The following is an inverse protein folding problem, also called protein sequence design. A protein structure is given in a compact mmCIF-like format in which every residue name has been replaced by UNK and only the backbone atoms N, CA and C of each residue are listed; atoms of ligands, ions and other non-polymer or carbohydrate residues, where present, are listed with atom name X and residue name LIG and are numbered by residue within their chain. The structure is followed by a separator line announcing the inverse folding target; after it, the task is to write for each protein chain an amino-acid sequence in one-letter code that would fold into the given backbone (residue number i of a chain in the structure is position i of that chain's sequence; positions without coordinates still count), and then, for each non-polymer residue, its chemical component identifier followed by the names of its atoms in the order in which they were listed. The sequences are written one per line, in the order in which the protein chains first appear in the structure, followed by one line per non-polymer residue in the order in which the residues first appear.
data_IF_897544841654
#
_entry.id   IF_897544841654
#
_cell.length_a   1.000
_cell.length_b   1.000
_cell.length_c   1.000
_cell.angle_alpha   90.00
_cell.angle_beta   90.00
_cell.angle_gamma   90.00
#
_symmetry.space_group_name_H-M   'P 1'
#
loop_
_entity.id
_entity.type
_entity.pdbx_description
1 polymer ?
#
# COMPACT_ATOMS: atom_id res chain seq x y z
N UNK A 1 63.20 -31.15 -20.57
CA UNK A 1 63.58 -32.78 -20.62
C UNK A 1 63.34 -33.58 -19.22
N UNK A 2 62.66 -34.12 -19.42
CA UNK A 2 62.51 -35.03 -18.03
C UNK A 2 62.47 -34.91 -16.53
N UNK A 3 61.54 -34.69 -15.39
CA UNK A 3 61.28 -35.43 -14.49
C UNK A 3 61.51 -35.04 -13.32
N UNK A 4 61.32 -34.95 -12.51
CA UNK A 4 59.96 -36.30 -11.42
C UNK A 4 59.60 -35.67 -10.29
N UNK A 5 58.27 -35.43 -9.61
CA UNK A 5 57.58 -35.68 -8.74
C UNK A 5 57.90 -36.18 -6.76
N UNK A 6 58.29 -34.77 -6.47
CA UNK A 6 58.47 -35.87 -4.88
C UNK A 6 57.43 -35.12 -3.63
N UNK A 7 56.24 -35.72 -3.11
CA UNK A 7 55.36 -35.22 -2.22
C UNK A 7 55.87 -34.93 -0.94
N UNK A 8 55.24 -33.86 -0.84
CA UNK A 8 55.62 -33.56 0.93
C UNK A 8 53.75 -33.39 1.64
N UNK A 9 52.84 -34.05 1.97
CA UNK A 9 51.36 -33.81 2.76
C UNK A 9 51.79 -33.57 3.81
N UNK A 10 51.76 -31.96 4.27
CA UNK A 10 51.85 -31.84 5.37
C UNK A 10 50.16 -31.41 6.25
N UNK A 11 50.13 -32.74 6.38
CA UNK A 11 48.84 -32.50 7.20
C UNK A 11 48.49 -31.98 8.68
N UNK A 12 48.42 -30.79 9.14
CA UNK A 12 48.48 -30.02 10.31
C UNK A 12 46.85 -30.30 10.49
N UNK A 13 46.71 -31.04 11.67
CA UNK A 13 46.05 -31.19 12.26
C UNK A 13 45.23 -29.90 13.26
N UNK A 14 44.20 -28.98 12.90
CA UNK A 14 44.02 -28.09 13.65
C UNK A 14 42.46 -28.68 14.45
N UNK A 15 43.01 -28.55 15.49
CA UNK A 15 42.22 -28.91 16.96
C UNK A 15 41.46 -27.46 17.33
N UNK A 16 40.54 -27.47 16.76
CA UNK A 16 39.19 -26.36 16.66
C UNK A 16 38.86 -26.58 17.81
N UNK A 17 39.16 -25.85 19.40
CA UNK A 17 38.41 -26.19 20.07
C UNK A 17 36.79 -25.49 19.98
N UNK A 18 35.63 -26.27 20.49
CA UNK A 18 34.77 -26.00 20.36
C UNK A 18 34.06 -25.32 21.77
N UNK A 19 34.66 -23.61 21.96
CA UNK A 19 33.89 -23.80 22.92
C UNK A 19 32.29 -23.23 22.86
N UNK A 20 31.95 -23.79 23.49
CA UNK A 20 29.90 -23.01 23.63
C UNK A 20 29.75 -21.58 23.71
N UNK A 21 29.69 -21.14 22.72
CA UNK A 21 29.05 -19.40 23.00
C UNK A 21 27.72 -19.55 23.95
N UNK A 22 27.79 -18.81 24.52
CA UNK A 22 26.53 -18.47 25.32
C UNK A 22 26.17 -17.76 24.71
N UNK A 23 24.57 -17.82 24.51
CA UNK A 23 23.60 -17.15 24.06
C UNK A 23 23.31 -16.00 24.34
N UNK A 24 23.68 -15.21 23.39
CA UNK A 24 23.38 -13.47 23.65
C UNK A 24 22.06 -13.28 24.84
N UNK A 25 21.85 -12.29 25.30
CA UNK A 25 20.66 -12.27 26.16
C UNK A 25 19.78 -11.91 25.00
N UNK A 26 18.69 -12.47 24.47
CA UNK A 26 17.41 -12.36 23.76
C UNK A 26 16.50 -11.76 24.44
N UNK A 27 17.05 -9.89 24.13
CA UNK A 27 16.00 -8.46 24.53
C UNK A 27 14.65 -9.30 23.58
N UNK A 28 13.71 -9.84 24.42
CA UNK A 28 12.56 -9.92 24.14
C UNK A 28 11.71 -8.44 23.31
N UNK A 29 12.05 -8.68 22.32
CA UNK A 29 11.15 -7.35 21.51
C UNK A 29 9.58 -7.09 22.54
N UNK A 30 9.58 -6.26 22.91
CA UNK A 30 8.79 -5.64 24.12
C UNK A 30 7.53 -5.86 22.76
N UNK A 31 6.41 -7.02 23.33
CA UNK A 31 5.38 -6.85 22.28
C UNK A 31 4.56 -5.39 22.65
N UNK A 32 4.50 -4.79 21.71
CA UNK A 32 3.76 -3.51 21.39
C UNK A 32 2.29 -3.64 22.46
N UNK A 33 1.83 -3.07 23.73
CA UNK A 33 0.73 -3.20 23.73
C UNK A 33 -0.35 -2.87 23.53
N UNK A 34 -1.14 -4.19 23.56
CA UNK A 34 -2.38 -4.11 22.46
C UNK A 34 -3.16 -2.86 23.35
N UNK A 35 -3.34 -1.52 22.00
CA UNK A 35 -4.07 -0.67 22.01
C UNK A 35 -5.75 -1.33 22.02
N UNK A 36 -5.90 -1.59 23.14
CA UNK A 36 -7.45 -1.67 23.02
C UNK A 36 -8.14 -0.51 22.64
N UNK A 37 -8.45 -0.43 21.56
CA UNK A 37 -9.21 0.25 20.57
C UNK A 37 -10.85 -0.19 21.08
N UNK A 38 -10.91 0.61 21.79
CA UNK A 38 -12.38 0.95 22.33
C UNK A 38 -13.28 1.60 21.12
N UNK A 39 -12.98 0.64 20.09
CA UNK A 39 -14.18 0.82 19.03
C UNK A 39 -15.67 0.39 19.85
N UNK A 40 -16.45 1.38 20.58
CA UNK A 40 -17.59 1.17 20.52
C UNK A 40 -18.64 0.63 19.51
N UNK A 41 -18.76 -0.73 18.81
CA UNK A 41 -19.38 -0.82 18.00
C UNK A 41 -20.92 -0.68 18.33
N UNK A 42 -21.62 0.60 18.64
CA UNK A 42 -22.43 0.72 18.53
C UNK A 42 -23.58 0.08 17.70
N UNK A 43 -23.39 -1.72 17.97
CA UNK A 43 -24.82 -2.20 17.51
C UNK A 43 -26.01 -1.54 18.21
N UNK A 44 -26.97 -1.55 16.86
CA UNK A 44 -28.30 -0.67 17.10
C UNK A 44 -27.84 0.93 15.82
N UNK A 45 -27.04 1.26 15.43
CA UNK A 45 -27.12 2.15 14.58
C UNK A 45 -27.98 1.08 12.92
N UNK A 46 -29.41 1.90 13.10
CA UNK A 46 -30.28 1.53 11.76
C UNK A 46 -28.89 2.03 10.27
N UNK A 47 -28.33 0.63 8.95
CA UNK A 47 -27.49 1.19 8.99
C UNK A 47 -28.05 1.94 7.78
N UNK A 48 -27.65 3.81 8.29
CA UNK A 48 -28.37 4.44 7.61
C UNK A 48 -27.54 4.46 5.77
N UNK A 49 -28.53 4.51 4.71
CA UNK A 49 -27.95 4.97 3.86
C UNK A 49 -26.55 5.80 3.18
N UNK A 50 -25.31 4.65 2.58
CA UNK A 50 -24.91 5.47 1.81
C UNK A 50 -24.85 7.05 1.58
N UNK A 51 -26.24 7.23 0.73
CA UNK A 51 -26.01 8.61 0.45
C UNK A 51 -25.86 9.53 1.30
N UNK A 52 -26.99 9.49 2.56
CA UNK A 52 -27.35 10.30 3.79
C UNK A 52 -25.60 10.36 4.13
N UNK A 53 -24.89 9.41 4.27
CA UNK A 53 -23.79 9.63 5.49
C UNK A 53 -22.81 10.31 4.33
N UNK A 54 -22.95 10.23 2.89
CA UNK A 54 -22.01 11.04 2.17
C UNK A 54 -22.32 12.46 2.46
N UNK A 55 -23.29 13.24 2.29
CA UNK A 55 -23.74 14.02 2.82
C UNK A 55 -23.63 14.65 4.04
N UNK A 56 -23.40 14.25 5.37
CA UNK A 56 -23.20 14.31 6.22
C UNK A 56 -21.61 14.49 6.58
N UNK A 57 -20.97 13.93 5.59
CA UNK A 57 -19.43 13.92 5.39
C UNK A 57 -18.95 15.33 4.55
N UNK A 58 -20.00 15.59 4.09
CA UNK A 58 -19.71 16.58 3.08
C UNK A 58 -19.70 16.94 2.00
N UNK A 59 -20.26 15.00 1.19
CA UNK A 59 -20.05 15.05 -0.02
C UNK A 59 -20.23 15.51 -1.04
N UNK A 60 -19.40 16.13 -1.97
CA UNK A 60 -19.41 16.91 -3.37
C UNK A 60 -19.06 15.96 -4.32
N UNK A 61 -19.96 16.36 -5.82
CA UNK A 61 -19.88 15.69 -6.94
C UNK A 61 -18.12 15.78 -7.14
N UNK A 62 -17.38 14.87 -7.42
CA UNK A 62 -16.23 14.47 -8.03
C UNK A 62 -16.36 14.77 -9.32
N UNK A 63 -14.83 15.65 -9.47
CA UNK A 63 -14.46 16.33 -11.22
C UNK A 63 -14.74 15.35 -12.17
N UNK A 64 -15.70 15.88 -13.38
CA UNK A 64 -16.18 14.97 -14.34
C UNK A 64 -16.55 13.36 -14.20
N UNK A 65 -17.13 13.19 -13.35
CA UNK A 65 -17.99 12.10 -12.82
C UNK A 65 -18.84 12.14 -11.86
N UNK A 66 -19.64 10.75 -11.89
CA UNK A 66 -20.73 10.34 -11.33
C UNK A 66 -20.56 9.78 -9.72
N UNK A 67 -19.33 10.12 -9.36
CA UNK A 67 -19.13 9.32 -8.14
C UNK A 67 -19.72 10.84 -6.94
N UNK A 68 -19.77 10.89 -5.87
CA UNK A 68 -19.40 11.99 -4.71
C UNK A 68 -18.23 12.08 -3.94
N UNK A 69 -17.85 12.95 -4.04
CA UNK A 69 -16.51 12.83 -3.17
C UNK A 69 -16.74 12.95 -2.20
N UNK A 70 -15.87 12.33 -1.06
CA UNK A 70 -15.44 12.78 0.51
C UNK A 70 -14.19 13.22 1.03
N UNK A 71 -13.46 13.65 1.99
CA UNK A 71 -12.39 13.91 2.21
C UNK A 71 -12.18 13.79 3.66
N UNK A 72 -11.08 12.89 3.72
CA UNK A 72 -10.82 12.40 4.70
C UNK A 72 -9.26 12.80 5.57
N UNK A 73 -9.49 13.11 6.54
CA UNK A 73 -8.39 13.31 7.03
C UNK A 73 -7.23 12.61 8.04
N UNK A 74 -6.16 12.32 7.28
CA UNK A 74 -5.39 11.24 7.76
C UNK A 74 -4.20 11.52 8.95
N UNK A 75 -3.40 10.82 9.56
CA UNK A 75 -2.56 11.59 10.41
C UNK A 75 -1.16 10.94 9.01
N UNK A 76 -0.08 11.96 8.97
CA UNK A 76 1.06 12.06 8.81
C UNK A 76 1.78 10.77 9.06
N UNK A 77 1.88 10.76 9.89
CA UNK A 77 2.18 9.24 10.99
C UNK A 77 1.20 9.00 11.85
N UNK A 78 0.91 7.43 11.13
CA UNK A 78 0.11 6.34 12.35
C UNK A 78 0.82 6.31 13.39
N UNK A 79 2.16 6.24 13.87
CA UNK A 79 2.68 5.84 15.15
C UNK A 79 2.72 7.56 15.80
N UNK A 80 2.94 8.19 15.06
CA UNK A 80 2.51 9.47 15.96
C UNK A 80 1.57 10.58 15.39
N UNK A 81 0.57 10.36 15.51
CA UNK A 81 -0.88 10.68 15.25
C UNK A 81 -1.13 12.62 15.41
N UNK A 82 -0.30 12.76 16.29
CA UNK A 82 -0.23 14.15 17.00
C UNK A 82 0.66 15.17 15.89
N UNK A 83 1.50 14.10 14.75
CA UNK A 83 1.80 15.17 14.33
C UNK A 83 1.55 15.96 12.78
N UNK A 84 0.32 15.87 13.12
CA UNK A 84 -0.05 16.36 11.72
C UNK A 84 -1.32 15.44 10.92
N UNK A 85 -1.65 16.12 10.10
CA UNK A 85 -2.53 15.54 9.33
C UNK A 85 -2.69 15.92 7.74
N UNK A 86 -2.97 14.96 6.56
CA UNK A 86 -3.04 15.22 5.43
C UNK A 86 -4.48 14.64 4.89
N UNK A 87 -4.89 15.31 3.58
CA UNK A 87 -5.90 14.54 3.21
C UNK A 87 -6.24 13.68 2.20
N UNK A 88 -7.38 12.66 2.47
CA UNK A 88 -7.38 11.45 1.40
C UNK A 88 -8.76 11.25 0.87
N UNK A 89 -9.10 11.86 -0.73
CA UNK A 89 -10.10 12.16 -0.98
C UNK A 89 -10.38 10.73 -1.46
N UNK A 90 -11.96 10.36 -1.41
CA UNK A 90 -12.74 9.23 -1.45
C UNK A 90 -13.56 9.92 -2.36
N UNK A 91 -13.73 8.84 -3.45
CA UNK A 91 -15.21 8.65 -4.38
C UNK A 91 -15.54 7.51 -4.03
N UNK A 92 -17.19 8.05 -3.91
CA UNK A 92 -18.54 6.60 -3.70
C UNK A 92 -19.44 7.36 -4.73
N UNK A 93 -19.32 5.89 -5.23
CA UNK A 93 -20.98 5.73 -6.10
C UNK A 93 -21.57 4.65 -5.36
N UNK A 94 -23.00 5.22 -4.92
CA UNK A 94 -23.75 4.26 -3.75
C UNK A 94 -24.46 3.03 -4.68
N UNK A 95 -24.40 1.89 -4.45
CA UNK A 95 -25.25 0.74 -5.06
C UNK A 95 -26.63 1.77 -5.29
N UNK A 96 -27.07 0.49 -6.73
CA UNK A 96 -28.37 1.37 -7.46
C UNK A 96 -29.41 0.36 -7.06
N UNK A 97 -29.09 -0.70 -6.05
CA UNK A 97 -30.16 -1.42 -6.18
C UNK A 97 -29.92 -2.12 -4.43
N UNK A 98 -30.45 -3.04 -3.76
CA UNK A 98 -30.47 -3.47 -2.18
C UNK A 98 -28.72 -3.68 -2.14
N UNK A 99 -28.21 -2.38 -1.76
CA UNK A 99 -26.92 -2.70 -1.14
C UNK A 99 -26.17 -3.93 -0.37
N UNK A 100 -25.50 -4.74 -0.38
CA UNK A 100 -24.75 -6.07 0.42
C UNK A 100 -23.30 -5.90 0.73
N UNK A 101 -22.38 -4.44 0.39
CA UNK A 101 -21.21 -3.88 0.84
C UNK A 101 -20.65 -2.56 -0.12
N UNK A 102 -19.67 -2.72 0.31
CA UNK A 102 -18.94 -1.83 -0.55
C UNK A 102 -17.36 -2.21 -1.33
N UNK A 103 -17.32 -2.39 -2.32
CA UNK A 103 -16.14 -2.59 -3.10
C UNK A 103 -15.26 -1.41 -3.12
N UNK A 104 -13.82 -1.48 -2.15
CA UNK A 104 -12.87 -0.32 -2.25
C UNK A 104 -12.02 -0.81 -3.36
N UNK A 105 -11.80 0.11 -4.31
CA UNK A 105 -10.41 0.15 -5.21
C UNK A 105 -9.31 0.69 -5.28
N UNK A 106 -8.37 0.19 -4.95
CA UNK A 106 -6.94 1.01 -5.03
C UNK A 106 -6.47 1.19 -6.39
N UNK A 107 -6.08 1.95 -7.27
CA UNK A 107 -5.51 1.58 -8.48
C UNK A 107 -4.24 1.74 -8.78
N UNK A 108 -3.59 1.54 -9.91
CA UNK A 108 -2.26 1.68 -10.06
C UNK A 108 -1.09 0.94 -10.50
N UNK A 109 0.15 1.65 -10.48
CA UNK A 109 1.49 1.23 -10.23
C UNK A 109 1.65 1.51 -8.71
N UNK A 110 2.97 2.71 -8.62
CA UNK A 110 2.79 4.02 -7.49
C UNK A 110 2.15 5.00 -8.26
N UNK A 111 1.51 5.83 -7.96
CA UNK A 111 1.11 7.56 -8.28
C UNK A 111 -0.32 7.49 -9.02
N UNK A 112 -0.96 6.24 -9.52
CA UNK A 112 -2.15 6.85 -10.34
C UNK A 112 -3.15 7.24 -9.31
N UNK A 113 -3.90 8.18 -10.22
CA UNK A 113 -5.33 8.33 -9.64
C UNK A 113 -6.33 7.19 -9.61
N UNK A 114 -6.93 7.31 -8.54
CA UNK A 114 -8.16 6.33 -8.19
C UNK A 114 -9.28 7.04 -9.01
N UNK A 115 -9.51 8.22 -8.54
CA UNK A 115 -10.84 8.99 -9.18
C UNK A 115 -10.51 9.11 -10.40
N UNK A 116 -9.70 9.56 -11.11
CA UNK A 116 -9.56 9.59 -12.74
C UNK A 116 -9.96 8.48 -13.17
N UNK A 117 -9.69 7.50 -12.84
CA UNK A 117 -9.86 6.01 -13.13
C UNK A 117 -11.25 5.58 -12.90
N UNK A 118 -11.55 5.92 -11.90
CA UNK A 118 -13.36 5.23 -11.40
C UNK A 118 -14.25 5.10 -12.60
N UNK A 119 -14.43 6.07 -13.07
CA UNK A 119 -15.86 5.56 -14.23
C UNK A 119 -15.23 4.72 -15.42
N UNK A 120 -13.94 4.91 -15.53
CA UNK A 120 -13.45 4.16 -16.96
C UNK A 120 -13.78 2.78 -16.12
N UNK A 121 -13.02 2.28 -15.24
CA UNK A 121 -13.43 1.15 -14.35
C UNK A 121 -14.73 0.55 -14.22
N UNK A 122 -15.78 1.35 -13.40
CA UNK A 122 -17.03 1.24 -13.66
C UNK A 122 -17.65 0.59 -14.86
N UNK A 123 -17.30 1.40 -15.54
CA UNK A 123 -18.29 1.34 -16.97
C UNK A 123 -17.47 -0.63 -17.56
N UNK A 124 -16.27 -0.90 -17.12
CA UNK A 124 -15.70 -2.37 -17.23
C UNK A 124 -16.23 -3.61 -16.70
N UNK A 125 -17.25 -3.03 -15.30
CA UNK A 125 -17.89 -3.92 -13.98
C UNK A 125 -18.91 -4.95 -14.94
N UNK A 126 -19.88 -6.04 -14.34
CA UNK A 126 -20.78 -6.47 -14.83
C UNK A 126 -21.41 -5.36 -14.21
N UNK A 127 -22.72 -5.54 -14.36
CA UNK A 127 -23.61 -4.23 -13.93
C UNK A 127 -24.00 -4.67 -12.75
N UNK A 128 -24.36 -6.28 -12.44
CA UNK A 128 -24.66 -6.36 -10.80
C UNK A 128 -23.35 -5.85 -9.94
N UNK A 129 -22.42 -5.43 -10.33
CA UNK A 129 -21.37 -5.35 -9.14
C UNK A 129 -21.97 -3.98 -8.82
N UNK A 130 -22.31 -2.48 -9.60
CA UNK A 130 -22.51 -1.27 -9.04
C UNK A 130 -24.33 -1.09 -8.56
N UNK A 131 -25.31 -2.30 -9.03
CA UNK A 131 -26.52 -2.44 -8.51
C UNK A 131 -26.07 -2.61 -7.00
N UNK A 132 -25.31 -3.66 -6.30
CA UNK A 132 -25.49 -4.44 -4.98
C UNK A 132 -24.08 -4.11 -4.28
N UNK A 133 -23.05 -3.20 -4.60
CA UNK A 133 -22.29 -2.84 -4.06
C UNK A 133 -21.72 -1.35 -4.30
N UNK A 134 -21.93 -0.48 -2.61
CA UNK A 134 -21.00 0.70 -3.13
C UNK A 134 -20.01 0.49 -3.64
N UNK A 135 -19.55 1.84 -4.80
CA UNK A 135 -17.92 1.56 -5.72
C UNK A 135 -17.77 3.11 -4.99
N UNK A 136 -15.88 2.38 -4.13
CA UNK A 136 -15.53 3.27 -3.96
C UNK A 136 -13.88 3.28 -4.29
N UNK A 137 -13.78 3.95 -5.11
CA UNK A 137 -12.06 4.70 -5.18
C UNK A 137 -11.58 5.93 -4.48
N UNK A 138 -10.04 5.79 -4.11
CA UNK A 138 -9.53 6.88 -3.86
C UNK A 138 -8.49 7.69 -4.44
N UNK A 139 -8.04 8.73 -4.07
CA UNK A 139 -6.68 8.85 -4.89
C UNK A 139 -5.95 8.74 -3.49
N UNK A 140 -4.56 7.65 -3.69
CA UNK A 140 -3.34 7.64 -2.13
C UNK A 140 -3.28 8.72 -1.52
N UNK A 141 -2.51 8.56 -0.32
CA UNK A 141 -1.89 9.72 -0.05
C UNK A 141 -0.78 10.71 -0.65
N UNK A 142 -0.84 11.98 -1.46
CA UNK A 142 0.46 12.85 -2.40
C UNK A 142 -0.07 12.26 -3.65
N UNK A 143 -1.49 11.69 -3.76
CA UNK A 143 -2.11 11.55 -5.37
C UNK A 143 -3.04 12.16 -5.77
N UNK A 144 -3.11 13.09 -6.74
CA UNK A 144 -4.40 13.52 -7.38
C UNK A 144 -4.70 14.99 -6.52
N UNK A 145 -5.97 14.42 -6.23
CA UNK A 145 -7.23 15.21 -4.93
C UNK A 145 -6.24 15.42 -3.83
N UNK A 146 -5.75 14.00 -3.28
CA UNK A 146 -4.97 13.83 -2.20
C UNK A 146 -3.69 14.80 -2.07
N UNK A 147 -3.52 15.44 -2.50
CA UNK A 147 -1.76 16.49 -2.59
C UNK A 147 -1.25 16.24 -3.83
N UNK A 148 -1.51 16.02 -4.94
CA UNK A 148 -0.79 15.53 -6.28
C UNK A 148 0.80 15.78 -6.49
N UNK A 149 1.82 15.04 -5.35
CA UNK A 149 2.96 15.00 -5.47
C UNK A 149 3.19 14.96 -7.02
N UNK A 150 4.61 15.39 -7.67
CA UNK A 150 5.11 15.71 -9.07
C UNK A 150 5.83 15.13 -9.30
N UNK A 151 6.14 13.81 -9.11
CA UNK A 151 7.13 12.90 -9.16
C UNK A 151 7.50 12.49 -10.70
N UNK A 152 8.18 13.68 -11.74
CA UNK A 152 7.90 12.99 -13.22
C UNK A 152 9.02 12.20 -13.32
N UNK A 153 10.21 12.18 -12.89
CA UNK A 153 11.41 11.12 -13.08
C UNK A 153 11.49 10.21 -12.64
N UNK A 154 10.91 10.24 -11.14
CA UNK A 154 10.52 8.74 -10.49
C UNK A 154 9.83 7.95 -11.13
N UNK A 155 8.61 8.84 -11.88
CA UNK A 155 7.70 8.07 -12.14
C UNK A 155 7.63 7.43 -13.15
N UNK A 156 8.41 7.95 -14.80
CA UNK A 156 9.29 7.56 -15.47
C UNK A 156 10.25 6.63 -15.38
N UNK A 157 11.41 6.87 -14.42
CA UNK A 157 11.75 5.66 -13.91
C UNK A 157 11.09 3.76 -13.79
N UNK A 158 10.43 4.34 -13.31
CA UNK A 158 9.25 2.69 -12.49
C UNK A 158 9.10 2.50 -13.42
N UNK A 159 8.01 3.62 -14.35
CA UNK A 159 7.43 2.96 -15.44
C UNK A 159 7.96 1.92 -16.79
N UNK A 160 9.24 2.37 -16.76
CA UNK A 160 10.27 1.79 -17.92
C UNK A 160 10.88 0.59 -17.31
N UNK A 161 10.91 0.22 -16.34
CA UNK A 161 11.51 -1.30 -15.88
C UNK A 161 11.09 -2.26 -16.20
N UNK A 162 11.67 -3.25 -16.34
CA UNK A 162 11.25 -4.66 -16.75
C UNK A 162 10.37 -5.23 -15.33
N UNK A 163 9.16 -5.61 -15.44
CA UNK A 163 8.08 -6.31 -14.47
C UNK A 163 7.98 -7.25 -14.80
N UNK A 164 9.08 -8.30 -15.20
CA UNK A 164 8.91 -9.46 -15.28
C UNK A 164 9.64 -9.42 -13.64
N UNK A 165 8.46 -10.17 -12.44
CA UNK A 165 8.78 -10.46 -11.66
C UNK A 165 8.92 -11.95 -11.42
N UNK A 166 8.96 -12.64 -12.70
CA UNK A 166 9.20 -14.18 -12.47
C UNK A 166 10.32 -14.87 -12.30
N UNK A 167 11.48 -14.64 -11.66
CA UNK A 167 12.85 -14.94 -11.14
C UNK A 167 13.23 -14.35 -9.68
N UNK A 168 13.83 -14.29 -8.78
CA UNK A 168 14.79 -13.80 -7.66
C UNK A 168 15.01 -13.11 -7.70
N UNK A 169 16.02 -12.86 -9.27
CA UNK A 169 16.88 -11.83 -9.19
C UNK A 169 16.07 -10.81 -9.72
N UNK A 170 14.98 -10.85 -10.75
CA UNK A 170 14.26 -9.47 -11.58
C UNK A 170 13.20 -9.27 -10.48
N UNK A 171 12.51 -10.01 -9.57
CA UNK A 171 11.75 -9.39 -8.05
C UNK A 171 12.55 -8.72 -7.40
N UNK A 172 13.92 -9.13 -7.14
CA UNK A 172 14.87 -8.04 -6.28
C UNK A 172 14.82 -6.84 -6.76
N UNK A 173 15.37 -6.86 -8.53
CA UNK A 173 15.49 -5.72 -8.92
C UNK A 173 14.10 -4.70 -9.11
N UNK A 174 13.54 -5.35 -9.34
CA UNK A 174 12.09 -4.68 -9.70
C UNK A 174 11.56 -3.53 -7.98
N UNK A 175 11.62 -4.74 -7.14
CA UNK A 175 11.59 -4.06 -5.68
C UNK A 175 12.72 -3.09 -4.84
N UNK A 176 13.89 -2.77 -6.23
CA UNK A 176 14.66 -1.75 -6.07
C UNK A 176 14.39 -0.55 -6.75
N UNK A 177 13.81 -0.86 -7.91
CA UNK A 177 13.31 0.46 -8.54
C UNK A 177 12.10 1.14 -7.69
N UNK A 178 11.03 0.29 -7.12
CA UNK A 178 10.00 0.56 -6.49
C UNK A 178 10.67 1.22 -5.13
N UNK A 179 11.41 1.13 -4.51
CA UNK A 179 12.03 1.81 -3.29
C UNK A 179 12.99 2.86 -4.20
N UNK A 180 13.66 3.01 -4.91
CA UNK A 180 13.69 4.31 -6.12
C UNK A 180 12.85 5.39 -6.25
N UNK A 181 11.35 4.66 -6.32
CA UNK A 181 10.65 5.74 -7.08
C UNK A 181 10.16 6.21 -5.25
N UNK A 182 9.98 6.11 -4.15
CA UNK A 182 9.61 6.09 -3.06
C UNK A 182 10.85 7.18 -2.61
N UNK A 183 12.17 7.29 -2.54
CA UNK A 183 12.97 7.49 -2.24
C UNK A 183 13.25 8.74 -2.82
N UNK A 184 13.04 8.88 -4.34
CA UNK A 184 13.17 10.01 -5.40
C UNK A 184 11.94 10.97 -5.39
N UNK A 185 10.54 10.52 -5.07
CA UNK A 185 9.14 11.27 -4.99
C UNK A 185 9.18 11.71 -3.99
N UNK A 186 10.08 12.20 -3.44
CA UNK A 186 9.61 13.08 -1.57
C UNK A 186 8.88 14.61 -2.39
N UNK A 187 8.19 15.17 -0.90
CA UNK A 187 7.46 16.07 -1.16
C UNK A 187 7.69 17.49 -1.03
#
# INVERSE_FOLDING_TARGET
MKKLFALFALMTLFAQACAPSAPAPTTALAQPAKVANTATAGADAEEEDTAARLERLGGEPCPDSEFTCVTLAVPYDHFNPSGGTLDVVFGVLPASGVRKGMLVVATGGPGASGLLSADNYVSSYDPSIPEYFDIVFFDQRGVGLSGGLQCAAAAAAFYRADWDASTAANEAALASTARGFAQDCVA
#
